data_IF_152459789955
#
_entry.id   IF_152459789955
#
_cell.length_a   1.000
_cell.length_b   1.000
_cell.length_c   1.000
_cell.angle_alpha   90.00
_cell.angle_beta   90.00
_cell.angle_gamma   90.00
#
_symmetry.space_group_name_H-M   'P 1'
#
loop_
_entity.id
_entity.type
_entity.pdbx_description
1 polymer ?
#
# COMPACT_ATOMS: atom_id res chain seq x y z
N UNK A 1 -78.12 21.10 -10.36
CA UNK A 1 -78.14 20.30 -11.50
C UNK A 1 -76.88 21.32 -12.49
N UNK A 2 -76.07 20.72 -12.77
CA UNK A 2 -74.64 21.06 -13.97
C UNK A 2 -74.11 21.73 -12.98
N UNK A 3 -72.43 20.67 -12.38
CA UNK A 3 -71.09 21.05 -12.08
C UNK A 3 -70.02 22.11 -13.58
N UNK A 4 -68.98 22.47 -12.99
CA UNK A 4 -68.48 23.12 -14.22
C UNK A 4 -67.32 22.44 -14.32
N UNK A 5 -67.00 21.47 -14.97
CA UNK A 5 -65.51 21.56 -15.74
C UNK A 5 -64.00 21.52 -15.46
N UNK A 6 -63.43 20.84 -14.63
CA UNK A 6 -61.91 20.79 -14.39
C UNK A 6 -60.86 20.88 -15.52
N UNK A 7 -60.26 22.20 -15.55
CA UNK A 7 -59.33 22.35 -16.15
C UNK A 7 -57.68 22.63 -14.71
N UNK A 8 -56.67 21.32 -15.68
CA UNK A 8 -55.88 20.82 -14.02
C UNK A 8 -54.93 21.92 -15.47
N UNK A 9 -53.85 22.73 -14.78
CA UNK A 9 -53.00 23.64 -15.41
C UNK A 9 -52.37 22.97 -14.71
N UNK A 10 -50.91 22.56 -15.40
CA UNK A 10 -49.89 21.78 -14.91
C UNK A 10 -48.62 22.79 -14.49
N UNK A 11 -48.88 23.33 -13.25
CA UNK A 11 -47.17 23.64 -12.98
C UNK A 11 -46.05 22.37 -12.70
N UNK A 12 -44.94 22.56 -13.42
CA UNK A 12 -44.10 21.10 -13.25
C UNK A 12 -42.85 21.35 -12.77
N UNK A 13 -42.84 21.17 -11.18
CA UNK A 13 -41.57 21.18 -10.42
C UNK A 13 -40.55 20.99 -10.63
N UNK A 14 -39.31 21.60 -11.55
CA UNK A 14 -38.32 20.79 -11.97
C UNK A 14 -37.37 20.47 -10.23
N UNK A 15 -37.41 19.39 -10.21
CA UNK A 15 -36.69 18.36 -9.15
C UNK A 15 -35.27 18.35 -9.74
N UNK A 16 -34.23 19.32 -9.41
CA UNK A 16 -32.81 19.45 -9.13
C UNK A 16 -32.55 18.21 -8.89
N UNK A 17 -32.30 16.85 -9.60
CA UNK A 17 -31.57 16.05 -9.63
C UNK A 17 -30.10 15.92 -9.18
N UNK A 18 -29.87 15.60 -7.98
CA UNK A 18 -28.89 15.21 -7.36
C UNK A 18 -27.93 14.13 -7.77
N UNK A 19 -27.36 14.22 -8.65
CA UNK A 19 -26.19 13.14 -9.69
C UNK A 19 -24.86 13.40 -8.86
N UNK A 20 -25.40 11.92 -7.70
CA UNK A 20 -24.04 11.51 -7.00
C UNK A 20 -22.88 10.86 -7.88
N UNK A 21 -21.87 11.63 -7.99
CA UNK A 21 -20.96 11.44 -9.11
C UNK A 21 -20.44 9.75 -8.30
N UNK A 22 -20.59 8.91 -8.97
CA UNK A 22 -20.49 7.59 -8.71
C UNK A 22 -18.85 7.62 -8.88
N UNK A 23 -17.91 7.49 -7.76
CA UNK A 23 -16.62 7.63 -7.97
C UNK A 23 -15.90 6.27 -8.74
N UNK A 24 -15.56 6.30 -9.37
CA UNK A 24 -15.13 4.95 -9.99
C UNK A 24 -14.59 3.47 -9.01
N UNK A 25 -15.15 2.65 -8.58
CA UNK A 25 -14.90 1.82 -8.02
C UNK A 25 -13.30 1.07 -8.50
N UNK A 26 -12.44 1.26 -7.25
CA UNK A 26 -10.73 0.65 -7.25
C UNK A 26 -10.52 -0.44 -8.31
N UNK A 27 -9.85 0.05 -9.04
CA UNK A 27 -9.78 -1.01 -10.32
C UNK A 27 -8.69 -2.40 -9.65
N UNK A 28 -9.40 -3.37 -9.35
CA UNK A 28 -8.88 -4.83 -8.58
C UNK A 28 -7.77 -5.40 -9.05
N UNK A 29 -7.42 -4.97 -10.12
CA UNK A 29 -6.45 -5.52 -11.04
C UNK A 29 -4.61 -5.06 -10.98
N UNK A 30 -4.44 -3.80 -10.55
CA UNK A 30 -3.59 -2.87 -10.97
C UNK A 30 -2.72 -2.13 -9.58
N UNK A 31 -3.28 -2.65 -8.67
CA UNK A 31 -3.09 -1.71 -7.36
C UNK A 31 -1.47 -2.28 -6.86
N UNK A 32 -1.05 -1.89 -5.42
CA UNK A 32 0.01 -2.24 -4.61
C UNK A 32 -0.24 -3.52 -3.96
N UNK A 33 -1.64 -3.91 -4.18
CA UNK A 33 -2.32 -5.54 -3.66
C UNK A 33 -1.62 -6.22 -4.54
N UNK A 34 -2.16 -5.81 -5.61
CA UNK A 34 -2.09 -6.92 -6.81
C UNK A 34 -0.26 -7.32 -7.28
N UNK A 35 0.66 -6.09 -6.95
CA UNK A 35 2.11 -6.45 -7.06
C UNK A 35 2.49 -7.23 -5.77
N UNK A 36 1.84 -7.15 -4.61
CA UNK A 36 2.69 -7.81 -3.56
C UNK A 36 2.22 -9.44 -3.61
N UNK A 37 0.88 -9.61 -3.83
CA UNK A 37 0.20 -10.86 -4.16
C UNK A 37 1.26 -11.81 -4.65
N UNK A 38 1.95 -11.44 -6.35
CA UNK A 38 2.05 -12.11 -7.42
C UNK A 38 3.49 -11.84 -6.73
N UNK A 39 4.26 -11.12 -5.81
CA UNK A 39 5.59 -11.00 -5.27
C UNK A 39 5.81 -12.39 -4.50
N UNK A 40 4.62 -12.61 -3.22
CA UNK A 40 4.40 -13.69 -2.50
C UNK A 40 3.96 -14.75 -3.06
N UNK A 41 3.54 -15.04 -4.00
CA UNK A 41 3.29 -16.22 -5.31
C UNK A 41 4.75 -16.72 -5.92
N UNK A 42 5.25 -16.26 -6.00
CA UNK A 42 6.65 -16.41 -6.70
C UNK A 42 7.52 -17.10 -5.62
N UNK A 43 7.90 -16.15 -4.47
CA UNK A 43 8.59 -16.21 -3.32
C UNK A 43 8.06 -18.39 -3.20
N UNK A 44 6.88 -18.10 -3.23
CA UNK A 44 6.41 -19.48 -2.36
C UNK A 44 6.73 -20.24 -3.61
N UNK A 45 6.65 -20.45 -4.75
CA UNK A 45 6.85 -21.24 -5.88
C UNK A 45 8.19 -21.31 -5.89
N UNK A 46 9.18 -20.22 -5.63
CA UNK A 46 10.68 -20.66 -5.79
C UNK A 46 11.43 -21.23 -4.62
N UNK A 47 10.71 -21.34 -3.40
CA UNK A 47 11.25 -21.69 -2.39
C UNK A 47 10.46 -23.22 -2.00
N UNK A 48 9.87 -23.78 -3.14
CA UNK A 48 8.90 -25.00 -2.85
C UNK A 48 7.81 -25.24 -1.54
N UNK A 49 7.51 -24.14 -1.59
CA UNK A 49 6.94 -24.03 0.11
C UNK A 49 5.41 -25.17 -0.10
N UNK A 50 5.87 -25.87 0.97
CA UNK A 50 4.69 -26.56 1.84
C UNK A 50 3.15 -25.75 1.55
N UNK A 51 1.90 -26.58 1.68
CA UNK A 51 0.73 -25.66 2.01
C UNK A 51 0.36 -25.01 3.37
N UNK A 52 1.22 -26.09 4.63
CA UNK A 52 1.20 -25.48 5.62
C UNK A 52 2.24 -24.21 5.67
N UNK A 53 3.49 -24.05 4.89
CA UNK A 53 4.60 -22.69 4.94
C UNK A 53 3.68 -21.80 4.68
N UNK A 54 2.64 -21.77 3.24
CA UNK A 54 2.16 -20.79 2.60
C UNK A 54 1.28 -20.35 3.77
N UNK A 55 0.89 -20.75 4.43
CA UNK A 55 -0.47 -20.93 5.38
C UNK A 55 0.11 -19.77 6.09
N UNK A 56 1.47 -20.48 6.82
CA UNK A 56 1.99 -19.62 8.27
C UNK A 56 2.79 -17.98 7.64
N UNK A 57 3.08 -18.28 6.34
CA UNK A 57 3.58 -16.95 5.38
C UNK A 57 2.68 -16.28 5.26
N UNK A 58 1.44 -16.55 4.50
CA UNK A 58 0.14 -15.39 4.17
C UNK A 58 0.12 -14.92 6.08
N UNK A 59 0.00 -15.81 6.81
CA UNK A 59 -0.57 -14.66 8.10
C UNK A 59 0.56 -14.13 8.73
N UNK A 60 1.60 -14.30 8.89
CA UNK A 60 2.89 -13.65 8.94
C UNK A 60 2.95 -12.39 8.49
N UNK A 61 2.94 -12.30 6.79
CA UNK A 61 2.51 -11.15 6.03
C UNK A 61 1.34 -10.04 6.27
N UNK A 62 0.08 -10.87 6.25
CA UNK A 62 -0.92 -10.03 6.50
C UNK A 62 -1.03 -9.24 7.91
N UNK A 63 -0.52 -9.80 9.04
CA UNK A 63 -0.14 -9.60 10.18
C UNK A 63 0.76 -8.33 10.15
N UNK A 64 1.94 -8.10 9.73
CA UNK A 64 2.71 -7.32 9.30
C UNK A 64 2.46 -6.45 8.44
N UNK A 65 1.22 -6.54 7.58
CA UNK A 65 1.25 -5.51 7.08
C UNK A 65 -0.13 -4.93 7.40
N UNK A 66 -1.08 -5.44 8.72
CA UNK A 66 -2.07 -4.51 9.19
C UNK A 66 -1.63 -4.22 10.53
N UNK A 67 -0.87 -4.29 10.86
CA UNK A 67 0.49 -3.53 11.75
C UNK A 67 1.02 -2.08 10.80
N UNK A 68 1.19 -2.52 9.81
CA UNK A 68 2.45 -1.37 9.22
C UNK A 68 1.01 -0.09 8.12
N UNK A 69 -0.05 -0.81 8.61
CA UNK A 69 -0.77 0.37 7.69
C UNK A 69 -1.18 1.55 8.33
N UNK A 70 -1.18 2.00 9.59
CA UNK A 70 -1.79 3.39 10.09
C UNK A 70 -0.02 4.03 10.13
N UNK A 71 0.84 3.28 9.83
CA UNK A 71 2.41 4.25 9.59
C UNK A 71 2.26 4.62 8.34
N UNK A 72 1.86 3.55 7.45
CA UNK A 72 1.85 4.42 5.69
C UNK A 72 0.93 5.24 5.68
N UNK A 73 -0.21 5.72 6.93
CA UNK A 73 -0.73 6.71 6.09
C UNK A 73 -0.60 7.99 7.14
N UNK A 74 0.30 7.54 8.20
CA UNK A 74 1.36 8.81 8.64
C UNK A 74 2.47 9.54 7.71
N UNK A 75 2.82 7.86 7.13
CA UNK A 75 4.02 8.65 6.31
C UNK A 75 3.47 9.66 5.17
N UNK A 76 2.28 9.54 4.43
CA UNK A 76 1.56 10.29 3.44
C UNK A 76 1.17 11.25 3.92
N UNK A 77 0.89 11.54 5.30
CA UNK A 77 1.02 12.92 5.82
C UNK A 77 1.64 13.42 6.13
N UNK A 78 2.94 13.20 6.85
CA UNK A 78 4.15 13.53 6.59
C UNK A 78 4.43 13.87 5.17
N UNK A 79 4.51 13.34 4.20
CA UNK A 79 4.91 13.55 2.93
C UNK A 79 3.99 14.86 2.57
N UNK A 80 2.62 14.98 2.49
CA UNK A 80 1.60 15.91 2.11
C UNK A 80 2.36 17.40 3.17
N UNK A 81 2.58 17.26 4.70
CA UNK A 81 2.89 17.81 5.31
C UNK A 81 4.02 18.86 4.62
N UNK A 82 5.48 17.91 4.70
CA UNK A 82 7.03 18.47 4.00
C UNK A 82 6.75 19.36 2.45
N UNK A 83 5.49 18.46 1.83
CA UNK A 83 5.15 19.51 0.41
C UNK A 83 4.43 20.87 1.25
N UNK A 84 3.72 20.67 1.80
CA UNK A 84 3.20 22.30 1.91
C UNK A 84 3.85 23.08 2.87
N UNK A 85 5.00 22.68 3.73
CA UNK A 85 5.62 23.99 4.36
C UNK A 85 7.08 24.17 3.59
N UNK A 86 7.26 23.49 2.65
CA UNK A 86 8.33 23.92 1.73
C UNK A 86 7.42 24.90 0.35
N UNK A 87 6.39 25.05 0.14
CA UNK A 87 5.21 25.98 -0.09
C UNK A 87 5.17 27.02 0.37
N UNK A 88 4.89 27.18 1.44
CA UNK A 88 4.18 27.69 2.79
C UNK A 88 5.80 28.37 3.04
N UNK A 89 6.77 28.33 2.56
CA UNK A 89 8.05 29.25 2.81
C UNK A 89 8.42 28.85 4.60
N UNK A 90 8.09 27.90 5.18
CA UNK A 90 8.16 27.20 6.73
C UNK A 90 9.99 27.33 6.79
N UNK A 91 10.23 27.56 8.27
CA UNK A 91 11.83 27.49 7.89
C UNK A 91 12.15 26.34 8.28
N UNK A 92 13.90 26.29 7.53
CA UNK A 92 14.31 24.89 7.97
C UNK A 92 13.99 24.39 9.24
N UNK A 93 14.05 24.67 10.30
CA UNK A 93 13.79 24.11 11.19
C UNK A 93 12.58 23.16 11.14
N UNK A 94 11.53 23.86 11.28
CA UNK A 94 10.12 23.16 10.93
C UNK A 94 10.25 21.96 9.89
N UNK A 95 11.02 22.35 8.61
CA UNK A 95 11.34 21.15 7.54
C UNK A 95 12.18 20.16 8.15
N UNK A 96 13.08 20.40 8.83
CA UNK A 96 14.26 19.70 9.75
C UNK A 96 13.35 18.53 10.59
N UNK A 97 12.52 18.95 11.23
CA UNK A 97 11.18 18.53 12.65
C UNK A 97 10.46 17.54 11.68
N UNK A 98 10.02 17.96 10.70
CA UNK A 98 8.52 16.65 9.58
C UNK A 98 9.66 15.68 8.92
N UNK A 99 11.11 16.19 8.17
CA UNK A 99 11.79 14.84 7.93
C UNK A 99 12.56 14.51 8.97
N UNK A 100 12.73 14.40 10.58
CA UNK A 100 13.46 13.52 11.43
C UNK A 100 11.86 12.67 11.74
N UNK A 101 10.64 12.75 11.53
CA UNK A 101 9.36 12.53 11.81
C UNK A 101 9.13 11.43 10.97
N UNK A 102 9.44 11.90 9.66
CA UNK A 102 9.68 10.67 8.26
C UNK A 102 10.58 9.44 8.23
N UNK A 103 11.58 9.68 9.26
CA UNK A 103 12.71 9.05 9.49
C UNK A 103 12.16 7.95 10.44
N UNK A 104 11.98 8.42 11.49
CA UNK A 104 11.17 7.50 12.48
C UNK A 104 10.11 6.41 11.98
N UNK A 105 8.99 6.71 11.21
CA UNK A 105 8.08 6.52 10.73
C UNK A 105 8.79 5.26 9.98
N UNK A 106 9.59 6.00 8.76
CA UNK A 106 10.29 4.80 7.54
C UNK A 106 11.29 3.57 9.19
N UNK A 107 11.78 3.83 9.60
CA UNK A 107 12.52 2.81 10.83
C UNK A 107 11.49 2.10 11.49
N UNK A 108 10.37 2.25 11.72
CA UNK A 108 9.69 1.78 12.07
C UNK A 108 8.64 0.50 11.00
N UNK A 109 8.85 1.21 9.77
CA UNK A 109 8.02 0.21 9.14
C UNK A 109 9.19 -0.66 8.33
N UNK A 110 10.62 -0.60 8.53
CA UNK A 110 11.61 -1.55 8.57
C UNK A 110 11.62 -2.44 9.26
N UNK A 111 11.50 -1.93 10.46
CA UNK A 111 11.13 -2.85 11.65
C UNK A 111 10.31 -3.87 11.51
N UNK A 112 9.28 -3.57 11.47
CA UNK A 112 7.61 -4.34 10.77
C UNK A 112 8.01 -5.37 9.86
N UNK A 113 8.66 -4.82 8.76
CA UNK A 113 9.11 -5.99 7.83
C UNK A 113 10.07 -7.02 7.89
N UNK A 114 11.26 -6.32 8.49
CA UNK A 114 11.91 -7.08 9.25
C UNK A 114 12.19 -8.81 10.03
N UNK A 115 11.38 -7.94 11.06
CA UNK A 115 10.55 -9.02 11.75
C UNK A 115 9.57 -10.17 11.51
N UNK A 116 8.61 -9.35 10.24
CA UNK A 116 7.87 -10.13 9.64
C UNK A 116 8.61 -11.61 8.68
N UNK A 117 9.52 -11.19 8.24
CA UNK A 117 11.10 -11.94 7.13
C UNK A 117 11.57 -12.66 7.76
N UNK A 118 11.80 -12.02 9.60
CA UNK A 118 12.59 -12.76 10.17
C UNK A 118 11.54 -14.46 10.95
N UNK A 119 10.42 -13.78 10.98
CA UNK A 119 9.47 -15.35 11.18
C UNK A 119 9.29 -15.91 10.15
N UNK A 120 9.15 -15.37 9.24
CA UNK A 120 8.86 -16.53 7.80
C UNK A 120 10.22 -17.47 7.82
N UNK A 121 11.24 -16.39 7.54
CA UNK A 121 12.59 -16.90 7.56
C UNK A 121 12.64 -18.40 8.23
N UNK A 122 12.01 -18.38 9.75
CA UNK A 122 12.56 -19.70 10.87
C UNK A 122 11.02 -20.81 10.54
N UNK A 123 9.93 -20.58 9.65
CA UNK A 123 9.63 -21.57 8.86
C UNK A 123 10.12 -22.29 7.90
N UNK A 124 11.27 -21.70 7.56
CA UNK A 124 11.63 -22.67 5.78
C UNK A 124 12.51 -23.83 6.47
N UNK A 125 13.00 -24.59 6.25
CA UNK A 125 13.62 -26.15 5.84
C UNK A 125 14.96 -25.17 5.96
N UNK A 126 16.08 -25.92 6.15
CA UNK A 126 17.51 -25.38 5.58
C UNK A 126 18.13 -25.17 4.18
N UNK A 127 17.74 -26.05 3.59
CA UNK A 127 17.96 -26.26 1.74
C UNK A 127 16.63 -24.92 1.57
N UNK A 128 15.68 -24.47 2.11
CA UNK A 128 14.76 -23.31 1.31
C UNK A 128 15.16 -22.47 1.78
N UNK A 129 16.20 -22.33 3.16
CA UNK A 129 16.74 -20.92 4.01
C UNK A 129 18.00 -20.85 2.82
N UNK A 130 18.85 -21.47 2.49
CA UNK A 130 20.20 -21.43 1.52
C UNK A 130 19.54 -21.22 0.10
N UNK A 131 18.35 -21.52 -0.74
CA UNK A 131 17.62 -21.07 -1.51
C UNK A 131 17.44 -19.48 -1.54
N UNK A 132 16.85 -19.21 -0.04
CA UNK A 132 16.00 -17.95 -0.26
C UNK A 132 17.62 -16.64 -0.13
N UNK A 133 18.65 -17.33 0.55
CA UNK A 133 19.69 -16.44 0.50
C UNK A 133 20.52 -15.93 -0.54
N UNK A 134 20.47 -17.08 -1.36
CA UNK A 134 21.12 -17.17 -2.79
C UNK A 134 19.94 -15.77 -3.98
N UNK A 135 18.58 -16.11 -3.28
CA UNK A 135 17.71 -15.29 -4.28
C UNK A 135 17.96 -14.16 -3.68
N UNK A 136 18.48 -13.72 -2.64
CA UNK A 136 18.54 -12.36 -2.19
C UNK A 136 19.98 -11.97 -2.68
N UNK A 137 21.18 -12.53 -2.53
CA UNK A 137 22.37 -12.05 -3.31
C UNK A 137 21.96 -12.12 -5.06
N UNK A 138 21.64 -12.76 -5.24
CA UNK A 138 21.26 -12.49 -7.33
C UNK A 138 20.69 -10.91 -7.12
N UNK A 139 19.98 -10.86 -6.27
CA UNK A 139 18.97 -9.47 -6.51
C UNK A 139 19.85 -8.38 -5.96
N UNK A 140 21.05 -8.59 -5.54
CA UNK A 140 21.90 -7.66 -4.85
C UNK A 140 22.75 -7.51 -5.84
N UNK A 141 23.24 -8.29 -6.85
CA UNK A 141 24.19 -8.11 -8.25
C UNK A 141 23.28 -7.57 -9.10
N UNK A 142 22.09 -8.04 -9.47
CA UNK A 142 21.11 -7.02 -10.18
C UNK A 142 21.10 -5.62 -10.10
N UNK A 143 20.93 -5.24 -8.45
CA UNK A 143 20.76 -3.83 -8.62
C UNK A 143 22.20 -3.25 -8.61
N UNK A 144 23.30 -4.10 -8.39
CA UNK A 144 24.92 -3.17 -8.49
C UNK A 144 24.81 -3.12 -10.37
N UNK A 145 24.81 -4.61 -10.74
CA UNK A 145 25.24 -3.75 -12.63
C UNK A 145 23.97 -2.71 -12.62
N UNK A 146 22.75 -2.11 -12.25
CA UNK A 146 21.88 -1.47 -12.96
C UNK A 146 22.43 -0.11 -12.54
N UNK A 147 23.24 -0.24 -11.17
CA UNK A 147 24.17 1.38 -11.25
C UNK A 147 24.84 1.42 -11.49
N UNK A 148 26.00 0.27 -11.69
CA UNK A 148 26.61 0.49 -13.12
C UNK A 148 26.51 0.97 -14.05
N UNK A 149 25.58 0.41 -14.85
CA UNK A 149 25.38 0.88 -16.11
C UNK A 149 24.60 2.41 -16.68
N UNK A 150 24.18 2.97 -15.50
CA UNK A 150 23.05 3.94 -15.25
C UNK A 150 24.29 5.56 -14.67
N UNK A 151 25.72 5.05 -14.52
CA UNK A 151 26.44 5.98 -13.86
C UNK A 151 27.56 6.27 -14.80
#
# INVERSE_FOLDING_TARGET
>A
MKQPLMKLTAIMALATGMVFAQAPAPNPQGGPHAFMRRHMARLAQELNLTDAQKQQAKTIFQNARTTAQPLRDQLKQNHQALSAAAKAGQSDASIQQLATQQGNILGQLVAIRTQAFAKFYAVLTPEQRAKADQMQQDFQQRLQSHRRSNG
#
